data_IF_285808726410
#
_entry.id   IF_285808726410
#
_cell.length_a   1.000
_cell.length_b   1.000
_cell.length_c   1.000
_cell.angle_alpha   90.00
_cell.angle_beta   90.00
_cell.angle_gamma   90.00
#
_symmetry.space_group_name_H-M   'P 1'
#
loop_
_entity.id
_entity.type
_entity.pdbx_description
1 polymer ?
#
# COMPACT_ATOMS: atom_id res chain seq x y z
N UNK A 1 36.34 -6.20 -43.33
CA UNK A 1 35.64 -6.76 -42.22
C UNK A 1 35.79 -5.85 -41.16
N UNK A 2 34.65 -5.33 -40.36
CA UNK A 2 35.47 -4.94 -38.89
C UNK A 2 34.75 -5.61 -37.82
N UNK A 3 35.23 -6.50 -37.09
CA UNK A 3 35.17 -7.06 -36.01
C UNK A 3 34.75 -6.26 -34.76
N UNK A 4 33.44 -6.04 -34.82
CA UNK A 4 32.96 -5.07 -33.53
C UNK A 4 32.74 -6.12 -31.99
N UNK A 5 34.32 -5.57 -31.57
CA UNK A 5 34.15 -6.33 -30.19
C UNK A 5 32.78 -5.93 -29.03
N UNK A 6 32.25 -7.21 -28.98
CA UNK A 6 31.48 -7.55 -28.17
C UNK A 6 32.17 -7.09 -26.51
N UNK A 7 31.37 -5.41 -26.27
CA UNK A 7 31.51 -4.91 -25.38
C UNK A 7 30.64 -5.77 -23.67
N UNK A 8 31.53 -5.75 -22.95
CA UNK A 8 31.48 -6.47 -21.75
C UNK A 8 30.03 -6.16 -20.79
N UNK A 9 28.99 -5.87 -20.79
CA UNK A 9 28.26 -5.31 -19.98
C UNK A 9 28.11 -5.76 -18.40
N UNK A 10 27.91 -5.44 -17.43
CA UNK A 10 27.74 -5.24 -16.48
C UNK A 10 26.88 -6.03 -15.26
N UNK A 11 26.75 -6.67 -14.73
CA UNK A 11 25.31 -7.55 -13.95
C UNK A 11 24.77 -7.01 -13.85
N UNK A 12 23.54 -7.81 -13.94
CA UNK A 12 21.93 -6.99 -13.13
C UNK A 12 22.51 -6.46 -12.24
N UNK A 13 23.09 -6.82 -10.87
CA UNK A 13 23.10 -6.47 -9.61
C UNK A 13 23.75 -5.09 -9.89
N UNK A 14 25.27 -4.85 -10.82
CA UNK A 14 25.78 -3.66 -10.99
C UNK A 14 25.29 -2.91 -11.43
N UNK A 15 24.62 -2.76 -12.39
CA UNK A 15 23.32 -1.82 -13.24
C UNK A 15 22.28 -1.17 -12.43
N UNK A 16 21.81 -2.47 -11.86
CA UNK A 16 20.55 -2.00 -10.46
C UNK A 16 21.06 -1.04 -9.60
N UNK A 17 22.18 -0.93 -8.76
CA UNK A 17 22.70 -0.16 -7.72
C UNK A 17 23.17 0.80 -8.28
N UNK A 18 23.71 0.56 -9.33
CA UNK A 18 24.16 2.23 -10.33
C UNK A 18 22.49 2.82 -10.42
N UNK A 19 22.14 2.38 -10.93
CA UNK A 19 20.89 3.29 -11.33
C UNK A 19 19.91 3.84 -10.14
N UNK A 20 20.07 2.98 -8.84
CA UNK A 20 19.30 3.19 -7.63
C UNK A 20 19.95 4.04 -6.78
N UNK A 21 21.73 4.27 -7.03
CA UNK A 21 22.67 5.75 -6.55
C UNK A 21 22.68 6.35 -7.62
N UNK A 22 21.65 6.24 -9.19
CA UNK A 22 22.08 7.73 -9.64
C UNK A 22 19.92 8.59 -9.10
N UNK A 23 19.65 7.79 -8.36
CA UNK A 23 18.21 8.37 -8.56
C UNK A 23 17.09 7.94 -9.09
N UNK A 24 17.32 6.96 -10.09
CA UNK A 24 16.37 6.85 -11.25
C UNK A 24 14.63 6.16 -11.10
N UNK A 25 13.82 6.56 -11.27
CA UNK A 25 12.79 6.95 -10.87
C UNK A 25 12.05 5.60 -11.85
N UNK A 26 11.92 5.75 -12.86
CA UNK A 26 10.86 4.81 -14.05
C UNK A 26 11.73 4.91 -15.11
N UNK A 27 11.60 4.35 -16.21
CA UNK A 27 12.07 3.80 -17.62
C UNK A 27 12.04 5.20 -18.69
N UNK A 28 11.28 6.45 -18.21
CA UNK A 28 11.55 7.30 -19.17
C UNK A 28 12.88 8.15 -18.63
N UNK A 29 13.23 8.46 -17.48
CA UNK A 29 14.45 9.17 -16.78
C UNK A 29 15.43 7.52 -17.28
N UNK A 30 15.61 7.21 -17.34
CA UNK A 30 16.63 6.22 -17.70
C UNK A 30 16.92 5.89 -18.96
N UNK A 31 15.76 6.10 -20.05
CA UNK A 31 16.22 6.72 -21.67
C UNK A 31 16.14 7.62 -22.26
N UNK A 32 16.09 8.63 -20.90
CA UNK A 32 16.37 10.11 -21.59
C UNK A 32 17.81 10.40 -20.89
N UNK A 33 18.34 9.95 -20.01
CA UNK A 33 19.63 10.11 -19.26
C UNK A 33 20.82 9.35 -20.21
N UNK A 34 20.18 8.26 -21.41
CA UNK A 34 20.64 7.37 -22.38
C UNK A 34 20.30 8.06 -23.64
N UNK A 35 19.77 9.48 -24.07
CA UNK A 35 19.77 10.65 -24.43
C UNK A 35 20.97 11.55 -24.86
N UNK A 36 21.64 11.80 -23.39
CA UNK A 36 22.55 12.50 -23.06
C UNK A 36 23.81 12.00 -23.05
N UNK A 37 24.82 12.09 -24.03
CA UNK A 37 25.65 11.43 -24.66
C UNK A 37 27.03 11.45 -24.03
N UNK A 38 26.71 11.23 -21.94
CA UNK A 38 27.66 11.29 -21.49
C UNK A 38 27.54 9.48 -20.35
N UNK A 39 27.30 8.32 -21.11
CA UNK A 39 26.73 7.16 -20.54
C UNK A 39 28.47 6.18 -20.76
N UNK A 40 28.28 5.62 -19.59
CA UNK A 40 29.28 4.36 -19.21
C UNK A 40 29.02 3.53 -20.91
N UNK A 41 29.74 2.63 -21.28
CA UNK A 41 29.42 1.87 -22.36
C UNK A 41 29.09 0.78 -21.99
N UNK A 42 28.83 0.28 -20.64
CA UNK A 42 28.80 -0.42 -19.97
C UNK A 42 27.45 -1.20 -19.32
N UNK A 43 26.63 -0.16 -19.34
CA UNK A 43 25.31 -0.27 -19.05
C UNK A 43 24.12 -0.25 -20.08
N UNK A 44 23.67 -1.20 -20.14
CA UNK A 44 22.58 -1.58 -21.42
C UNK A 44 21.63 -0.44 -21.53
N UNK A 45 21.06 -0.23 -22.76
CA UNK A 45 19.49 0.59 -23.12
C UNK A 45 18.50 0.24 -22.54
N UNK A 46 18.44 -0.90 -22.79
CA UNK A 46 17.09 -2.10 -22.45
C UNK A 46 17.97 -2.91 -21.35
N UNK A 47 17.70 -2.53 -20.42
CA UNK A 47 18.46 -4.20 -19.21
C UNK A 47 17.02 -5.17 -19.29
N UNK A 48 15.61 -4.40 -19.38
CA UNK A 48 14.77 -5.58 -19.65
C UNK A 48 14.53 -6.64 -20.41
N UNK A 49 16.10 -6.05 -21.68
CA UNK A 49 16.13 -7.32 -23.03
C UNK A 49 17.26 -8.11 -22.33
N UNK A 50 18.30 -7.56 -21.72
CA UNK A 50 19.47 -8.18 -21.69
C UNK A 50 19.33 -9.30 -19.94
N UNK A 51 18.78 -8.90 -19.52
CA UNK A 51 18.82 -9.29 -17.88
C UNK A 51 17.68 -10.23 -18.19
N UNK A 52 17.05 -10.91 -19.08
CA UNK A 52 15.89 -11.93 -19.08
C UNK A 52 15.25 -12.40 -18.05
N UNK A 53 16.11 -13.00 -17.59
CA UNK A 53 16.01 -14.41 -16.40
C UNK A 53 16.17 -13.51 -15.33
N UNK A 54 16.60 -12.42 -14.71
CA UNK A 54 16.87 -11.33 -13.32
C UNK A 54 15.62 -10.48 -13.66
N UNK A 55 15.16 -9.96 -14.66
CA UNK A 55 14.15 -8.69 -14.50
C UNK A 55 13.06 -9.07 -14.27
N UNK A 56 12.42 -8.50 -12.93
CA UNK A 56 11.23 -8.51 -12.00
C UNK A 56 10.59 -7.60 -12.55
N UNK A 57 11.06 -6.21 -13.24
CA UNK A 57 10.13 -4.89 -14.21
C UNK A 57 10.98 -3.59 -13.52
N UNK A 58 10.67 -2.75 -13.65
CA UNK A 58 10.96 -1.64 -13.75
C UNK A 58 10.84 -1.13 -12.54
N UNK A 59 10.11 -0.89 -11.29
CA UNK A 59 10.17 -0.75 -9.52
C UNK A 59 11.42 -1.81 -9.27
N UNK A 60 11.41 -2.92 -9.38
CA UNK A 60 12.20 -4.16 -8.68
C UNK A 60 13.53 -3.42 -8.96
N UNK A 61 13.81 -3.14 -10.52
CA UNK A 61 15.13 -2.24 -10.80
C UNK A 61 15.92 -1.00 -10.43
N UNK A 62 15.06 -0.32 -10.35
CA UNK A 62 15.24 1.20 -9.70
C UNK A 62 15.04 0.84 -7.93
N UNK A 63 15.28 -0.19 -7.48
CA UNK A 63 14.77 -0.32 -5.84
C UNK A 63 13.65 0.15 -4.95
N UNK A 64 12.65 -0.19 -6.15
CA UNK A 64 10.88 0.65 -5.62
C UNK A 64 10.64 -0.62 -5.20
N UNK A 65 10.04 -0.79 -3.92
CA UNK A 65 8.94 -1.72 -3.76
C UNK A 65 7.78 -1.54 -4.62
N UNK A 66 7.16 -1.61 -5.17
CA UNK A 66 6.56 -1.62 -6.22
C UNK A 66 5.40 -0.75 -5.87
N UNK A 67 5.96 0.42 -5.96
CA UNK A 67 4.76 2.04 -6.06
C UNK A 67 3.55 1.91 -6.78
N UNK A 68 3.33 1.44 -7.90
CA UNK A 68 2.06 0.69 -8.22
C UNK A 68 2.29 -0.64 -9.06
N UNK A 69 1.06 -1.11 -9.27
CA UNK A 69 1.30 -2.76 -10.04
C UNK A 69 1.16 -2.20 -11.01
N UNK A 70 0.94 -3.49 -12.23
CA UNK A 70 0.78 -3.46 -13.12
C UNK A 70 -0.12 -2.98 -13.97
N UNK A 71 -1.18 -2.57 -13.36
CA UNK A 71 -2.46 -1.29 -13.80
C UNK A 71 -2.51 0.48 -13.33
N UNK A 72 -0.40 -0.17 -12.97
CA UNK A 72 -0.50 1.90 -12.32
C UNK A 72 -1.30 2.24 -11.07
N UNK A 73 -1.69 1.47 -10.19
CA UNK A 73 -1.68 1.78 -8.61
C UNK A 73 -1.51 1.26 -7.46
N UNK A 74 -1.33 2.33 -6.66
CA UNK A 74 -0.43 2.39 -5.24
C UNK A 74 -0.82 0.88 -4.94
N UNK A 75 0.30 0.22 -3.70
CA UNK A 75 -0.01 -0.29 -2.68
C UNK A 75 -0.80 -0.27 -2.06
N UNK A 76 -1.64 -1.16 -1.27
CA UNK A 76 -2.26 -1.20 -0.08
C UNK A 76 -1.91 -0.04 0.68
N UNK A 77 -0.77 0.00 1.43
CA UNK A 77 -0.11 1.05 2.37
C UNK A 77 0.27 2.11 1.50
N UNK A 78 0.74 2.12 0.65
CA UNK A 78 0.93 3.87 -0.34
C UNK A 78 -0.34 4.75 -0.30
N UNK A 79 -1.51 3.54 -1.09
CA UNK A 79 -2.64 4.67 -0.99
C UNK A 79 -3.92 4.85 0.44
N UNK A 80 -2.84 4.34 1.60
CA UNK A 80 -2.93 4.71 2.97
C UNK A 80 -2.48 5.59 3.21
N UNK A 81 -1.29 5.70 3.04
CA UNK A 81 -0.49 7.00 3.13
C UNK A 81 -0.86 8.14 1.96
N UNK A 82 -1.28 7.74 1.27
CA UNK A 82 -1.42 9.13 -0.06
C UNK A 82 -2.97 9.24 0.68
N UNK A 83 -4.05 8.57 0.88
CA UNK A 83 -5.54 9.17 1.61
C UNK A 83 -5.03 9.89 2.83
N UNK A 84 -3.98 9.87 3.99
CA UNK A 84 -3.79 10.73 4.81
C UNK A 84 -3.16 11.77 4.72
N UNK A 85 -2.51 11.26 3.63
CA UNK A 85 -1.52 13.18 3.09
C UNK A 85 -2.85 14.07 2.62
N UNK A 86 -4.06 13.18 1.81
CA UNK A 86 -4.81 14.07 0.86
C UNK A 86 -5.82 14.87 2.20
N UNK A 87 -5.92 14.04 3.35
CA UNK A 87 -7.03 13.93 4.46
C UNK A 87 -8.21 13.85 4.00
N UNK A 88 -8.22 12.60 3.11
CA UNK A 88 -9.75 12.07 2.58
C UNK A 88 -10.23 11.16 3.77
N UNK A 89 -11.14 11.34 4.59
CA UNK A 89 -11.65 10.97 6.09
C UNK A 89 -13.25 10.09 5.44
N UNK A 90 -13.59 10.37 4.47
CA UNK A 90 -14.78 9.51 3.96
C UNK A 90 -14.87 8.68 2.67
N UNK A 91 -15.46 7.88 2.41
CA UNK A 91 -16.19 7.20 1.20
C UNK A 91 -16.31 7.92 0.35
N UNK A 92 -17.35 9.06 0.60
CA UNK A 92 -17.92 10.09 -0.17
C UNK A 92 -16.58 11.18 -0.78
N UNK A 93 -15.86 11.55 -0.04
CA UNK A 93 -14.46 12.49 -0.10
C UNK A 93 -13.97 11.22 -1.21
N UNK A 94 -13.50 10.35 -0.71
CA UNK A 94 -12.81 9.41 -1.63
C UNK A 94 -12.87 9.24 -3.28
N UNK A 95 -14.28 8.96 -3.58
CA UNK A 95 -15.23 9.18 -5.13
C UNK A 95 -14.76 10.48 -5.64
N UNK A 96 -15.24 11.58 -4.23
CA UNK A 96 -15.32 12.81 -5.25
C UNK A 96 -13.90 12.98 -5.60
N UNK A 97 -12.99 12.58 -5.29
CA UNK A 97 -11.34 13.37 -5.19
C UNK A 97 -11.00 12.57 -6.59
N UNK A 98 -11.29 11.39 -6.39
CA UNK A 98 -11.18 10.12 -7.62
C UNK A 98 -11.39 10.95 -8.97
N UNK A 99 -12.78 11.80 -9.04
CA UNK A 99 -13.52 11.95 -9.87
C UNK A 99 -12.61 13.63 -11.10
N UNK A 100 -11.93 13.99 -9.78
CA UNK A 100 -10.81 15.35 -10.12
C UNK A 100 -9.55 14.97 -10.09
N UNK A 101 -8.78 13.93 -9.91
CA UNK A 101 -7.93 13.38 -9.57
C UNK A 101 -7.45 12.28 -10.53
N UNK A 102 -6.97 12.70 -11.75
CA UNK A 102 -6.23 12.03 -13.01
C UNK A 102 -5.51 11.18 -12.94
N UNK A 103 -4.26 11.34 -12.04
CA UNK A 103 -3.43 10.66 -11.85
C UNK A 103 -2.72 10.28 -10.64
N UNK A 104 -4.04 9.91 -9.84
CA UNK A 104 -2.97 9.63 -8.14
C UNK A 104 -2.86 8.35 -8.19
N UNK A 105 -3.09 7.30 -9.14
CA UNK A 105 -3.25 5.89 -9.17
C UNK A 105 -3.71 5.07 -8.01
N UNK A 106 -4.93 5.60 -7.34
CA UNK A 106 -5.80 4.84 -6.82
C UNK A 106 -6.68 4.00 -7.24
N UNK A 107 -7.28 3.05 -6.99
CA UNK A 107 -8.10 2.21 -7.69
C UNK A 107 -9.45 2.98 -7.79
N UNK A 108 -10.85 2.99 -8.16
CA UNK A 108 -12.25 3.11 -8.21
C UNK A 108 -12.78 2.41 -6.87
N UNK A 109 -12.11 1.00 -7.26
CA UNK A 109 -12.85 0.04 -6.42
C UNK A 109 -11.63 -0.82 -5.41
N UNK A 110 -11.56 -0.12 -4.43
CA UNK A 110 -10.20 -0.85 -4.09
C UNK A 110 -10.58 -1.77 -3.25
N UNK A 111 -11.50 -2.14 -2.53
CA UNK A 111 -11.68 -3.59 -2.27
C UNK A 111 -11.56 -5.19 -3.12
N UNK A 112 -12.45 -4.50 -4.19
CA UNK A 112 -11.51 -5.43 -5.07
C UNK A 112 -10.60 -5.64 -5.63
N UNK A 113 -10.03 -4.24 -5.88
CA UNK A 113 -8.23 -4.38 -6.20
C UNK A 113 -7.34 -4.72 -4.89
N UNK A 114 -7.78 -4.75 -3.87
CA UNK A 114 -6.56 -4.99 -2.81
C UNK A 114 -6.63 -6.51 -2.44
N UNK A 115 -7.76 -7.09 -2.35
CA UNK A 115 -8.41 -8.54 -2.29
C UNK A 115 -8.27 -8.71 -0.63
N UNK A 116 -7.25 -9.85 -0.01
CA UNK A 116 -7.00 -10.08 0.86
C UNK A 116 -6.46 -9.04 1.84
N UNK A 117 -5.76 -8.18 1.24
CA UNK A 117 -5.62 -7.04 1.92
C UNK A 117 -6.27 -6.12 2.59
N UNK A 118 -7.32 -6.03 2.00
CA UNK A 118 -8.53 -4.82 2.53
C UNK A 118 -8.90 -5.31 3.82
N UNK A 119 -9.08 -4.20 4.73
CA UNK A 119 -9.28 -4.39 5.83
C UNK A 119 -10.69 -3.52 5.79
N UNK A 120 -10.80 -2.95 5.12
CA UNK A 120 -12.33 -2.03 5.05
C UNK A 120 -12.10 -0.65 4.74
N UNK A 121 -12.74 0.07 4.81
CA UNK A 121 -13.22 1.82 4.20
C UNK A 121 -12.35 2.64 5.54
N UNK A 122 -12.34 1.83 6.70
CA UNK A 122 -11.88 2.86 8.45
C UNK A 122 -10.41 2.56 7.89
N UNK A 123 -9.79 1.53 8.02
CA UNK A 123 -8.70 1.53 8.09
C UNK A 123 -7.75 2.26 6.58
N UNK A 124 -8.46 2.06 5.39
CA UNK A 124 -8.25 2.69 4.21
C UNK A 124 -7.96 4.18 4.24
N UNK A 125 -9.05 4.66 4.73
CA UNK A 125 -9.29 6.57 5.02
C UNK A 125 -8.80 6.94 6.25
N UNK A 126 -8.97 5.92 7.18
CA UNK A 126 -9.03 7.00 8.96
C UNK A 126 -7.47 7.37 8.83
N UNK A 127 -7.54 8.42 10.05
CA UNK A 127 -6.23 9.04 10.06
C UNK A 127 -5.25 8.42 11.19
N UNK A 128 -6.67 7.58 12.42
CA UNK A 128 -6.06 7.22 13.36
C UNK A 128 -7.44 6.49 14.15
N UNK A 129 -7.39 5.28 14.22
CA UNK A 129 -8.09 4.50 15.17
C UNK A 129 -8.35 4.78 16.45
N UNK A 130 -9.42 4.31 16.66
CA UNK A 130 -9.72 4.74 18.52
C UNK A 130 -8.81 3.73 19.23
N UNK A 131 -8.77 3.88 20.55
CA UNK A 131 -8.00 3.05 21.17
C UNK A 131 -8.59 1.54 21.55
N UNK A 132 -8.39 0.82 22.23
CA UNK A 132 -8.76 -0.19 22.30
C UNK A 132 -9.96 0.00 23.46
N UNK A 133 -9.31 1.19 24.71
CA UNK A 133 -10.56 0.88 25.67
C UNK A 133 -11.45 1.44 25.19
N UNK A 134 -11.47 2.66 23.93
CA UNK A 134 -12.83 2.72 23.16
C UNK A 134 -13.79 1.62 22.97
N UNK A 135 -13.18 0.81 22.28
CA UNK A 135 -13.97 -0.42 21.46
C UNK A 135 -14.30 -1.22 22.70
N UNK A 136 -13.95 -1.17 24.27
CA UNK A 136 -14.45 -1.90 25.26
C UNK A 136 -15.58 -0.98 25.56
N UNK A 137 -15.96 0.20 25.57
CA UNK A 137 -16.50 1.32 25.74
C UNK A 137 -17.97 1.23 24.69
N UNK A 138 -17.67 0.54 23.40
CA UNK A 138 -18.76 0.40 22.31
C UNK A 138 -19.44 -0.44 22.07
N UNK A 139 -18.61 -1.68 22.56
CA UNK A 139 -19.16 -3.45 23.00
C UNK A 139 -20.34 -3.11 23.87
N UNK A 140 -19.49 -2.96 24.99
CA UNK A 140 -20.56 -2.67 26.39
C UNK A 140 -21.45 -2.03 25.97
N UNK A 141 -21.53 -0.74 25.70
CA UNK A 141 -22.65 0.35 25.10
C UNK A 141 -23.88 -0.30 24.36
N UNK A 142 -23.58 -1.49 23.37
CA UNK A 142 -24.07 -1.94 21.95
C UNK A 142 -24.65 -3.25 22.32
N UNK A 143 -23.86 -3.90 23.65
CA UNK A 143 -24.02 -5.17 24.28
C UNK A 143 -23.80 -6.18 23.35
N UNK A 144 -22.50 -6.45 22.66
CA UNK A 144 -22.17 -7.32 21.83
C UNK A 144 -21.12 -8.10 22.47
N UNK A 145 -21.94 -9.08 22.81
CA UNK A 145 -21.11 -10.30 23.20
C UNK A 145 -20.31 -11.25 22.43
N UNK A 146 -20.89 -11.14 20.99
CA UNK A 146 -19.54 -12.32 20.05
C UNK A 146 -19.37 -11.74 19.53
N UNK A 147 -17.98 -12.50 18.52
CA UNK A 147 -17.35 -12.50 17.26
C UNK A 147 -18.96 -11.54 16.12
N UNK A 148 -19.79 -12.94 16.06
CA UNK A 148 -20.37 -12.27 14.85
C UNK A 148 -21.81 -11.28 15.12
N UNK A 149 -22.13 -10.69 16.53
CA UNK A 149 -22.28 -9.53 16.74
C UNK A 149 -21.90 -8.45 16.10
N UNK A 150 -20.39 -8.78 16.48
CA UNK A 150 -19.18 -7.64 16.02
C UNK A 150 -18.88 -7.24 14.78
N UNK A 151 -19.12 -8.81 14.11
CA UNK A 151 -18.97 -8.49 12.58
C UNK A 151 -20.34 -7.96 11.57
N UNK A 152 -21.00 -8.32 12.50
CA UNK A 152 -22.86 -7.65 11.54
C UNK A 152 -22.68 -6.19 11.72
N UNK A 153 -22.29 -5.73 13.32
CA UNK A 153 -22.30 -3.99 13.90
C UNK A 153 -21.10 -3.59 12.69
N UNK A 154 -20.20 -4.32 12.38
CA UNK A 154 -18.81 -3.98 11.17
C UNK A 154 -19.46 -3.41 10.24
N UNK A 155 -20.09 -4.58 9.88
CA UNK A 155 -20.45 -4.13 8.22
C UNK A 155 -21.91 -2.92 8.18
N UNK A 156 -22.79 -2.73 8.64
CA UNK A 156 -23.83 -1.89 8.95
C UNK A 156 -23.49 -0.72 9.61
N UNK A 157 -23.04 -0.56 10.60
CA UNK A 157 -22.84 0.66 11.58
C UNK A 157 -21.91 1.38 12.18
N UNK A 158 -20.64 0.41 11.91
CA UNK A 158 -19.56 1.08 12.10
C UNK A 158 -18.81 2.07 11.77
N UNK A 159 -18.25 2.87 12.60
CA UNK A 159 -17.82 4.35 12.02
C UNK A 159 -16.55 4.12 11.47
N UNK A 160 -16.02 4.82 10.79
CA UNK A 160 -14.82 4.84 10.07
C UNK A 160 -13.33 4.11 11.16
N UNK A 161 -13.25 5.31 12.18
CA UNK A 161 -12.27 5.53 13.26
C UNK A 161 -12.15 4.08 13.80
N UNK A 162 -13.45 3.31 13.75
CA UNK A 162 -12.71 1.85 14.43
C UNK A 162 -12.88 0.99 13.20
N UNK A 163 -11.83 0.09 13.50
CA UNK A 163 -10.78 -0.60 12.71
C UNK A 163 -11.92 -1.65 12.58
N UNK A 164 -11.85 -2.34 11.27
CA UNK A 164 -12.62 -3.61 10.30
C UNK A 164 -12.96 -4.48 11.35
N UNK A 165 -11.50 -5.24 11.22
CA UNK A 165 -10.79 -6.40 11.98
C UNK A 165 -10.17 -6.07 13.35
N UNK A 166 -11.25 -5.68 14.55
CA UNK A 166 -9.97 -5.20 15.74
C UNK A 166 -9.28 -6.06 16.63
N UNK A 167 -9.56 -7.78 16.32
CA UNK A 167 -8.86 -8.69 16.64
C UNK A 167 -7.30 -8.83 15.82
N UNK A 168 -7.16 -8.50 14.95
CA UNK A 168 -5.95 -8.21 14.15
C UNK A 168 -5.64 -7.01 14.06
N UNK A 169 -5.96 -5.52 14.79
CA UNK A 169 -5.41 -4.43 14.60
C UNK A 169 -5.03 -4.20 15.98
N UNK A 170 -5.79 -4.97 17.58
CA UNK A 170 -5.16 -4.98 19.10
C UNK A 170 -4.34 -6.40 19.18
N UNK A 171 -4.15 -6.91 18.32
CA UNK A 171 -3.64 -8.48 18.70
C UNK A 171 -4.88 -9.07 20.02
N UNK A 172 -6.16 -9.20 19.99
CA UNK A 172 -7.13 -9.44 21.38
C UNK A 172 -8.07 -9.92 20.75
N UNK A 173 -8.41 -10.97 21.79
CA UNK A 173 -9.95 -12.10 21.25
C UNK A 173 -11.03 -11.44 21.42
N UNK A 174 -12.31 -11.85 21.33
CA UNK A 174 -13.12 -11.37 21.79
C UNK A 174 -13.47 -11.51 23.22
N UNK A 175 -12.81 -12.81 24.09
CA UNK A 175 -13.33 -12.94 25.04
C UNK A 175 -12.50 -12.25 25.82
N UNK A 176 -11.18 -11.32 25.49
CA UNK A 176 -10.31 -10.57 26.50
C UNK A 176 -11.12 -9.06 26.64
N UNK A 177 -11.94 -9.00 24.96
CA UNK A 177 -12.35 -7.87 25.67
C UNK A 177 -13.68 -7.80 26.03
N UNK A 178 -14.06 -9.30 25.91
CA UNK A 178 -15.57 -9.05 26.97
C UNK A 178 -15.29 -8.78 28.49
N UNK A 179 -13.93 -9.83 29.12
CA UNK A 179 -13.39 -9.66 30.59
C UNK A 179 -12.89 -8.13 30.79
N UNK A 180 -12.75 -7.29 29.62
CA UNK A 180 -12.43 -5.88 29.98
C UNK A 180 -13.56 -5.40 30.00
N UNK A 181 -14.72 -5.61 29.68
CA UNK A 181 -16.06 -5.10 29.78
C UNK A 181 -16.50 -5.43 31.20
N UNK A 182 -16.64 -6.73 31.48
CA UNK A 182 -16.62 -7.31 33.01
C UNK A 182 -15.91 -6.19 33.62
N UNK A 183 -14.61 -6.35 33.87
CA UNK A 183 -13.79 -5.07 34.61
C UNK A 183 -14.32 -4.10 34.63
N UNK A 184 -14.49 -3.46 34.07
CA UNK A 184 -14.89 -2.18 33.86
C UNK A 184 -16.36 -1.85 34.50
N UNK A 185 -17.31 -2.96 34.18
CA UNK A 185 -18.54 -2.38 35.13
C UNK A 185 -18.39 -3.15 36.58
N UNK A 186 -17.68 -4.02 36.90
CA UNK A 186 -17.49 -4.07 38.47
C UNK A 186 -16.41 -2.86 39.30
N UNK A 187 -15.95 -2.12 38.34
CA UNK A 187 -15.15 -0.45 38.69
C UNK A 187 -16.17 0.63 38.75
N UNK A 188 -16.95 0.19 38.41
CA UNK A 188 -18.50 1.41 38.39
C UNK A 188 -20.04 1.10 39.52
#
# INVERSE_FOLDING_TARGET
MTTKRAKKIKSFTEVQEWAQKKGFINSRQWYDWHKSNKKPKNIPLHPNRVFTDEWQGWPHFFGRKDRTNARGYLSYQDAVVFNRKHKIKSVKEYKAFLKDCKNCNLPKTPNYFYGDEWRGWGDYLCERHVSLGEIVKIIDKLNIGTWRQWVEYSKTKRPPEVPGDIFKHYNVKMSEILAMVEERRSNH
#
